data_IF_009272658811
#
_entry.id   IF_009272658811
#
_cell.length_a   1.000
_cell.length_b   1.000
_cell.length_c   1.000
_cell.angle_alpha   90.00
_cell.angle_beta   90.00
_cell.angle_gamma   90.00
#
_symmetry.space_group_name_H-M   'P 1'
#
loop_
_entity.id
_entity.type
_entity.pdbx_description
1 polymer ?
#
# COMPACT_ATOMS: atom_id res chain seq x y z
N UNK A 1 -19.90 39.66 -16.64
CA UNK A 1 -19.00 39.21 -15.63
C UNK A 1 -17.59 40.13 -16.44
N UNK A 2 -17.18 41.09 -15.47
CA UNK A 2 -15.85 41.90 -15.86
C UNK A 2 -14.72 40.87 -15.46
N UNK A 3 -13.79 40.54 -16.59
CA UNK A 3 -12.57 40.42 -16.30
C UNK A 3 -11.84 41.04 -16.47
N UNK A 4 -10.48 41.23 -15.37
CA UNK A 4 -9.66 42.38 -14.86
C UNK A 4 -8.67 42.17 -15.75
N UNK A 5 -8.34 43.10 -16.91
CA UNK A 5 -6.69 43.18 -17.40
C UNK A 5 -5.49 43.34 -16.43
N UNK A 6 -5.01 42.76 -15.61
CA UNK A 6 -4.16 42.54 -15.27
C UNK A 6 -2.21 43.12 -15.81
N UNK A 7 -2.13 44.18 -15.28
CA UNK A 7 -0.40 44.67 -15.58
C UNK A 7 0.54 43.64 -15.49
N UNK A 8 2.05 43.23 -16.11
CA UNK A 8 2.95 42.50 -15.86
C UNK A 8 3.14 42.47 -14.62
N UNK A 9 3.05 41.08 -13.79
CA UNK A 9 3.87 41.03 -12.72
C UNK A 9 1.95 40.99 -11.57
N UNK A 10 0.90 41.06 -12.22
CA UNK A 10 -0.02 41.06 -11.19
C UNK A 10 -1.11 40.57 -11.62
N UNK A 11 -1.74 39.56 -10.89
CA UNK A 11 -2.63 38.79 -11.04
C UNK A 11 -4.09 38.05 -10.15
N UNK A 12 -4.62 37.51 -10.54
CA UNK A 12 -6.16 37.30 -9.21
C UNK A 12 -7.23 37.76 -10.22
N UNK A 13 -8.76 37.53 -9.47
CA UNK A 13 -9.66 38.34 -10.54
C UNK A 13 -10.05 39.41 -9.93
N UNK A 14 -9.21 40.36 -9.54
CA UNK A 14 -9.27 42.06 -9.30
C UNK A 14 -7.40 42.13 -9.15
N UNK A 15 -6.74 41.26 -9.89
CA UNK A 15 -4.64 42.27 -9.89
C UNK A 15 -4.92 41.98 -8.73
N UNK A 16 -5.37 41.73 -7.77
CA UNK A 16 -4.91 41.77 -5.95
C UNK A 16 -3.55 41.07 -5.78
N UNK A 17 -3.13 40.35 -6.48
CA UNK A 17 -1.51 39.86 -5.99
C UNK A 17 -0.57 39.84 -6.66
N UNK A 18 1.02 40.40 -6.30
CA UNK A 18 1.91 40.47 -7.07
C UNK A 18 2.57 39.77 -7.03
N UNK A 19 3.29 39.65 -7.95
CA UNK A 19 4.33 38.22 -8.47
C UNK A 19 5.85 38.99 -7.68
N UNK A 20 5.74 37.77 -6.72
CA UNK A 20 7.44 38.16 -5.71
C UNK A 20 8.52 37.49 -6.66
N UNK A 21 10.29 38.82 -6.10
CA UNK A 21 11.17 38.18 -6.27
C UNK A 21 11.39 36.96 -6.60
N UNK A 22 11.23 36.21 -5.05
CA UNK A 22 11.45 35.15 -5.11
C UNK A 22 10.65 33.70 -5.67
N UNK A 23 10.04 34.40 -6.83
CA UNK A 23 9.02 33.25 -7.48
C UNK A 23 9.80 32.56 -8.29
N UNK A 24 10.90 31.80 -8.30
CA UNK A 24 11.51 30.89 -8.63
C UNK A 24 10.64 29.06 -10.02
N UNK A 25 11.15 29.62 -10.87
CA UNK A 25 10.44 28.55 -11.63
C UNK A 25 10.89 27.55 -11.36
N UNK A 26 9.96 26.58 -10.17
CA UNK A 26 10.09 25.31 -10.07
C UNK A 26 10.30 23.57 -11.50
N UNK A 27 10.60 24.69 -12.14
CA UNK A 27 11.25 23.14 -13.49
C UNK A 27 12.39 22.57 -13.07
N UNK A 28 12.38 21.20 -13.52
CA UNK A 28 14.06 20.56 -13.29
C UNK A 28 14.55 20.86 -14.23
N UNK A 29 16.21 20.74 -13.69
CA UNK A 29 17.45 22.01 -14.53
C UNK A 29 17.48 21.27 -15.96
N UNK A 30 17.32 22.34 -16.62
CA UNK A 30 17.70 22.07 -18.19
C UNK A 30 16.88 22.36 -18.66
N UNK A 31 15.03 22.87 -18.04
CA UNK A 31 14.18 23.03 -18.94
C UNK A 31 13.85 24.41 -18.88
N UNK A 32 13.14 24.67 -20.17
CA UNK A 32 12.84 25.93 -19.97
C UNK A 32 11.78 26.21 -19.60
N UNK A 33 11.64 27.51 -18.72
CA UNK A 33 10.28 28.32 -17.91
C UNK A 33 10.05 29.24 -18.75
N UNK A 34 8.47 29.05 -19.13
CA UNK A 34 7.82 29.54 -19.69
C UNK A 34 6.98 30.72 -19.01
N UNK A 35 6.53 30.32 -17.62
CA UNK A 35 6.14 31.13 -16.79
C UNK A 35 6.35 30.48 -15.60
N UNK A 36 6.12 31.18 -14.09
CA UNK A 36 6.84 30.88 -13.11
C UNK A 36 5.63 31.03 -11.65
N UNK A 37 4.66 31.86 -12.29
CA UNK A 37 3.57 31.78 -11.39
C UNK A 37 1.95 31.96 -12.18
N UNK A 38 0.59 31.94 -11.76
CA UNK A 38 0.86 31.33 -10.46
C UNK A 38 1.04 29.32 -10.49
N UNK A 39 1.37 29.11 -11.43
CA UNK A 39 1.87 28.01 -11.91
C UNK A 39 2.91 27.76 -12.68
N UNK A 40 3.88 27.28 -12.00
CA UNK A 40 4.91 27.18 -13.20
C UNK A 40 4.82 26.11 -14.76
N UNK A 41 5.04 26.80 -15.51
CA UNK A 41 4.76 26.51 -16.98
C UNK A 41 6.46 26.19 -17.32
N UNK A 42 6.56 24.47 -17.95
CA UNK A 42 7.73 24.09 -17.77
C UNK A 42 7.94 23.27 -19.50
N UNK A 43 8.62 24.04 -20.03
CA UNK A 43 9.19 23.23 -21.50
C UNK A 43 10.21 22.21 -21.17
N UNK A 44 9.78 20.65 -21.17
CA UNK A 44 10.60 19.45 -20.83
C UNK A 44 12.00 19.30 -21.69
N UNK A 45 12.83 19.22 -21.88
CA UNK A 45 13.57 18.47 -22.62
C UNK A 45 13.49 17.40 -23.03
N UNK A 46 14.04 16.65 -24.37
CA UNK A 46 14.39 15.79 -24.35
C UNK A 46 14.19 14.21 -23.34
N UNK A 47 13.07 13.52 -23.59
CA UNK A 47 13.27 12.33 -22.72
C UNK A 47 12.58 12.81 -20.94
N UNK A 48 12.14 14.04 -21.20
CA UNK A 48 11.33 14.32 -19.75
C UNK A 48 9.87 14.40 -19.91
N UNK A 49 9.19 14.51 -19.14
CA UNK A 49 8.05 14.51 -18.74
C UNK A 49 7.37 14.70 -17.85
N UNK A 50 5.93 15.16 -17.27
CA UNK A 50 5.28 15.89 -15.98
C UNK A 50 5.50 17.85 -16.35
N UNK A 51 4.49 17.87 -15.29
CA UNK A 51 4.31 19.13 -15.71
C UNK A 51 5.33 20.53 -15.23
N UNK A 52 6.39 19.99 -14.19
CA UNK A 52 7.73 20.12 -13.97
C UNK A 52 8.85 19.65 -14.52
N UNK A 53 9.11 18.84 -15.59
CA UNK A 53 9.97 17.87 -15.78
C UNK A 53 10.91 17.07 -15.41
N UNK A 54 10.48 16.71 -13.83
CA UNK A 54 11.18 16.04 -13.40
C UNK A 54 11.18 14.77 -13.13
N UNK A 55 10.09 13.90 -13.92
CA UNK A 55 10.11 12.42 -14.47
C UNK A 55 10.95 11.94 -16.10
N UNK A 56 12.35 11.55 -15.34
CA UNK A 56 13.41 10.77 -16.60
C UNK A 56 12.55 9.69 -17.24
N UNK A 57 12.27 9.72 -18.96
CA UNK A 57 12.23 8.52 -19.19
C UNK A 57 11.01 7.97 -18.65
N UNK A 58 9.63 7.65 -19.14
CA UNK A 58 8.72 7.31 -18.02
C UNK A 58 8.21 5.86 -18.45
N UNK A 59 8.61 5.40 -17.45
CA UNK A 59 8.35 3.59 -17.00
C UNK A 59 6.98 2.97 -17.24
N UNK A 60 6.03 4.07 -16.61
CA UNK A 60 4.61 3.80 -17.06
C UNK A 60 4.06 4.40 -18.09
N UNK A 61 5.14 4.83 -19.29
CA UNK A 61 4.09 5.25 -20.79
C UNK A 61 3.39 3.72 -21.43
N UNK A 62 2.01 3.62 -21.85
CA UNK A 62 1.52 2.48 -21.84
C UNK A 62 0.80 2.17 -20.85
N UNK A 63 1.11 1.02 -20.55
CA UNK A 63 0.35 0.06 -19.65
C UNK A 63 1.22 0.07 -18.38
N UNK A 64 2.89 0.23 -18.80
CA UNK A 64 3.50 0.31 -17.61
C UNK A 64 3.52 -1.18 -17.52
N UNK A 65 4.82 -1.86 -16.19
CA UNK A 65 4.87 -2.54 -15.81
C UNK A 65 4.16 -3.59 -14.72
N UNK A 66 3.05 -2.85 -13.95
CA UNK A 66 2.56 -2.82 -13.22
C UNK A 66 1.16 -3.89 -13.41
N UNK A 67 1.23 -5.29 -13.14
CA UNK A 67 0.41 -5.92 -13.48
C UNK A 67 -1.18 -5.91 -12.80
N UNK A 68 -2.45 -6.89 -12.87
CA UNK A 68 -3.78 -7.34 -12.26
C UNK A 68 -4.34 -5.72 -11.83
N UNK A 69 -4.01 -4.51 -12.97
CA UNK A 69 -4.90 -3.75 -12.59
C UNK A 69 -3.90 -2.39 -11.58
N UNK A 70 -2.89 -2.93 -11.46
CA UNK A 70 -1.88 -2.07 -10.74
C UNK A 70 -1.72 -0.46 -11.70
N UNK A 71 -2.04 0.31 -10.37
CA UNK A 71 -1.22 1.81 -10.71
C UNK A 71 -0.13 2.36 -11.21
N UNK A 72 0.74 2.77 -11.97
CA UNK A 72 2.17 2.83 -11.89
C UNK A 72 2.24 4.25 -11.85
N UNK A 73 3.37 4.28 -11.25
CA UNK A 73 3.82 5.99 -10.57
C UNK A 73 5.21 5.98 -11.43
N UNK A 74 5.18 7.11 -12.26
CA UNK A 74 6.84 7.02 -12.09
C UNK A 74 7.80 7.58 -11.36
N UNK A 75 8.80 7.74 -11.82
CA UNK A 75 10.18 8.21 -10.90
C UNK A 75 10.41 9.63 -11.28
N UNK A 76 10.00 10.30 -9.84
CA UNK A 76 10.11 11.90 -10.12
C UNK A 76 11.47 12.49 -9.44
N UNK A 77 12.65 12.75 -10.00
CA UNK A 77 13.91 12.92 -9.53
C UNK A 77 14.04 14.05 -7.86
N UNK A 78 12.89 14.42 -7.44
CA UNK A 78 13.19 15.35 -6.65
C UNK A 78 13.16 14.15 -5.75
N UNK A 79 12.21 13.43 -5.33
CA UNK A 79 12.21 12.13 -4.74
C UNK A 79 13.40 11.17 -4.68
N UNK A 80 14.24 11.11 -3.55
CA UNK A 80 15.79 10.75 -3.47
C UNK A 80 15.26 9.21 -3.60
N UNK A 81 14.44 8.66 -4.28
CA UNK A 81 14.24 7.29 -4.16
C UNK A 81 14.46 6.83 -5.01
N UNK A 82 15.06 5.45 -5.25
CA UNK A 82 15.93 4.28 -6.04
C UNK A 82 15.07 4.25 -7.60
N UNK A 83 15.67 5.17 -8.26
CA UNK A 83 15.47 4.61 -9.30
C UNK A 83 14.33 3.71 -10.70
N UNK A 84 13.74 3.39 -9.87
CA UNK A 84 12.52 2.48 -10.18
C UNK A 84 11.04 3.05 -10.51
N UNK A 85 10.34 2.69 -11.47
CA UNK A 85 9.06 3.03 -11.68
C UNK A 85 8.05 2.27 -10.52
N UNK A 86 6.92 2.82 -9.34
CA UNK A 86 6.49 1.85 -8.27
C UNK A 86 5.35 1.30 -8.85
N UNK A 87 4.76 0.45 -8.99
CA UNK A 87 3.23 0.06 -8.76
C UNK A 87 2.18 0.17 -7.12
N UNK A 88 1.15 0.81 -7.54
CA UNK A 88 0.67 1.04 -6.30
C UNK A 88 -0.12 -0.37 -6.66
N UNK A 89 -0.31 -1.57 -5.88
CA UNK A 89 -1.14 -2.58 -5.84
C UNK A 89 -3.04 -2.40 -6.08
N UNK A 90 -3.84 -3.21 -6.61
CA UNK A 90 -5.28 -3.32 -5.75
C UNK A 90 -5.17 -4.05 -4.40
N UNK A 91 -6.56 -3.96 -4.04
CA UNK A 91 -6.29 -4.50 -2.52
C UNK A 91 -6.36 -6.32 -2.22
N UNK A 92 -6.32 -7.33 -3.70
CA UNK A 92 -5.82 -8.68 -3.60
C UNK A 92 -4.11 -8.85 -4.25
N UNK A 93 -3.58 -7.88 -4.40
CA UNK A 93 -2.41 -8.04 -5.08
C UNK A 93 -1.12 -7.61 -4.22
N UNK A 94 0.16 -8.08 -4.70
CA UNK A 94 1.20 -7.58 -3.48
C UNK A 94 2.53 -7.83 -4.91
N UNK A 95 3.65 -7.50 -4.33
CA UNK A 95 4.99 -7.08 -4.99
C UNK A 95 5.32 -6.27 -5.84
N UNK A 96 6.37 -6.06 -6.15
CA UNK A 96 7.05 -5.09 -7.08
C UNK A 96 6.37 -4.89 -8.37
N UNK A 97 5.80 -5.63 -8.94
CA UNK A 97 4.71 -5.43 -10.34
C UNK A 97 3.34 -5.94 -9.71
N UNK A 98 2.71 -6.23 -8.51
CA UNK A 98 1.57 -6.36 -8.26
C UNK A 98 1.25 -7.78 -8.75
N UNK A 99 2.14 -9.01 -9.25
CA UNK A 99 2.04 -10.44 -9.85
C UNK A 99 1.81 -11.07 -8.95
N UNK A 100 1.80 -11.08 -7.19
CA UNK A 100 1.34 -12.04 -7.17
C UNK A 100 0.04 -11.88 -6.17
N UNK A 101 -1.40 -12.69 -6.05
CA UNK A 101 -2.10 -12.34 -5.49
C UNK A 101 -1.79 -12.91 -3.98
N UNK A 102 -2.86 -11.93 -3.11
CA UNK A 102 -2.86 -11.99 -1.95
C UNK A 102 -3.51 -13.25 -1.02
N UNK A 103 -2.66 -14.01 -0.11
CA UNK A 103 -3.42 -15.09 0.83
C UNK A 103 -4.46 -14.50 1.26
N UNK A 104 -5.78 -15.32 1.22
CA UNK A 104 -7.02 -15.13 1.89
C UNK A 104 -7.31 -15.78 3.23
N UNK A 105 -6.85 -15.47 4.61
CA UNK A 105 -7.33 -16.11 5.14
C UNK A 105 -8.76 -15.90 6.32
N UNK A 106 -9.74 -16.63 5.72
CA UNK A 106 -10.91 -16.98 6.64
C UNK A 106 -11.28 -17.45 7.91
N UNK A 107 -10.91 -17.23 8.86
CA UNK A 107 -11.02 -17.47 10.19
C UNK A 107 -12.83 -17.80 10.68
N UNK A 108 -13.29 -18.88 10.92
CA UNK A 108 -14.20 -19.64 11.38
C UNK A 108 -14.21 -19.66 12.98
N UNK A 109 -15.07 -19.26 13.77
CA UNK A 109 -14.94 -19.55 14.96
C UNK A 109 -16.03 -20.63 15.36
N UNK A 110 -16.19 -21.69 16.39
CA UNK A 110 -16.69 -22.44 16.87
C UNK A 110 -18.04 -21.70 17.21
N UNK A 111 -19.14 -22.11 17.46
CA UNK A 111 -20.21 -21.17 17.99
C UNK A 111 -20.77 -21.23 19.70
N UNK A 112 -19.74 -22.39 19.85
CA UNK A 112 -19.69 -22.06 21.66
C UNK A 112 -18.34 -20.46 22.12
N UNK A 113 -17.30 -20.22 21.01
CA UNK A 113 -16.63 -19.40 21.30
C UNK A 113 -17.46 -18.19 20.93
N UNK A 114 -17.07 -17.27 22.25
CA UNK A 114 -17.35 -15.37 21.93
C UNK A 114 -16.46 -15.29 21.07
N UNK A 115 -17.36 -14.58 19.45
CA UNK A 115 -16.53 -13.96 19.04
C UNK A 115 -15.88 -12.32 19.08
N UNK A 116 -14.50 -12.36 19.12
CA UNK A 116 -13.95 -10.86 19.51
C UNK A 116 -14.07 -9.97 18.92
N UNK A 117 -14.01 -8.69 19.24
CA UNK A 117 -14.09 -7.64 18.87
C UNK A 117 -12.73 -7.33 18.25
N UNK A 118 -11.58 -8.25 18.84
CA UNK A 118 -10.22 -8.02 17.83
C UNK A 118 -9.46 -9.27 18.29
N UNK A 119 -8.78 -9.92 17.16
CA UNK A 119 -7.65 -10.93 17.30
C UNK A 119 -6.48 -10.77 16.83
N UNK A 120 -5.39 -10.80 17.53
CA UNK A 120 -4.50 -10.97 16.57
C UNK A 120 -3.50 -12.38 16.16
N UNK A 121 -3.26 -12.32 15.07
CA UNK A 121 -2.87 -13.77 14.11
C UNK A 121 -1.14 -13.57 14.11
N UNK A 122 -0.92 -14.37 14.58
CA UNK A 122 0.56 -15.10 14.38
C UNK A 122 0.87 -16.23 13.27
N UNK A 123 1.61 -16.06 12.23
CA UNK A 123 1.84 -16.98 11.32
C UNK A 123 3.33 -17.29 11.56
N UNK A 124 3.69 -18.14 11.71
CA UNK A 124 5.11 -18.87 11.57
C UNK A 124 5.54 -19.99 10.20
N UNK A 125 6.04 -19.07 9.92
CA UNK A 125 6.63 -19.38 8.04
C UNK A 125 8.22 -19.54 8.09
N UNK A 126 8.53 -21.06 7.59
CA UNK A 126 10.00 -21.31 7.16
C UNK A 126 10.56 -20.45 6.11
N UNK A 127 11.95 -19.18 6.59
CA UNK A 127 12.48 -19.15 5.90
C UNK A 127 14.04 -19.93 5.63
N UNK A 128 14.39 -19.59 4.56
CA UNK A 128 15.86 -20.44 4.29
C UNK A 128 16.87 -20.23 5.23
N UNK A 129 17.94 -21.24 5.31
CA UNK A 129 18.61 -21.75 6.35
C UNK A 129 18.08 -21.86 7.82
N UNK A 130 16.95 -22.71 7.95
CA UNK A 130 16.05 -23.04 9.47
C UNK A 130 16.16 -22.28 10.24
N UNK A 131 15.70 -21.30 9.48
CA UNK A 131 15.33 -19.49 10.60
C UNK A 131 14.03 -19.91 10.51
N UNK A 132 13.15 -19.31 11.48
CA UNK A 132 11.40 -19.37 11.23
C UNK A 132 11.20 -17.74 11.31
N UNK A 133 10.56 -17.31 10.74
CA UNK A 133 9.70 -15.89 10.80
C UNK A 133 8.46 -16.10 11.26
N UNK A 134 8.51 -15.37 12.66
CA UNK A 134 7.41 -14.78 13.05
C UNK A 134 6.30 -13.76 12.32
N UNK A 135 5.70 -13.82 11.60
CA UNK A 135 4.80 -12.74 11.55
C UNK A 135 3.46 -12.57 12.62
N UNK A 136 3.49 -11.30 12.90
CA UNK A 136 1.90 -10.75 13.41
C UNK A 136 1.04 -9.65 13.19
N UNK A 137 0.08 -10.13 12.72
CA UNK A 137 -1.04 -8.94 12.30
C UNK A 137 -2.15 -8.87 13.21
N UNK A 138 -3.13 -8.39 12.89
CA UNK A 138 -4.74 -8.08 14.01
C UNK A 138 -5.73 -7.64 12.85
N UNK A 139 -6.64 -8.33 13.62
CA UNK A 139 -8.23 -7.90 12.51
C UNK A 139 -9.11 -7.49 13.73
N UNK A 140 -9.90 -6.50 13.62
CA UNK A 140 -11.25 -5.78 13.94
C UNK A 140 -12.12 -6.52 13.47
N UNK A 141 -13.11 -7.11 14.68
CA UNK A 141 -14.10 -7.95 13.77
C UNK A 141 -15.55 -7.22 14.19
N UNK A 142 -16.17 -7.23 13.51
CA UNK A 142 -17.51 -6.37 14.02
C UNK A 142 -18.82 -7.33 14.30
N UNK A 143 -19.80 -6.62 14.79
CA UNK A 143 -20.37 -7.44 15.43
C UNK A 143 -21.28 -8.53 14.24
N UNK A 144 -21.65 -8.00 13.48
CA UNK A 144 -22.35 -9.06 12.22
C UNK A 144 -21.42 -9.59 11.36
N UNK A 145 -20.10 -9.79 12.14
CA UNK A 145 -19.08 -10.67 11.13
C UNK A 145 -19.11 -11.93 11.99
N UNK A 146 -19.28 -13.07 11.04
CA UNK A 146 -19.21 -14.39 11.58
C UNK A 146 -17.94 -15.42 11.14
N UNK A 147 -17.05 -14.13 10.66
CA UNK A 147 -15.33 -14.82 10.31
C UNK A 147 -14.55 -13.68 10.22
N UNK A 148 -13.73 -14.22 10.91
CA UNK A 148 -12.10 -12.72 10.20
C UNK A 148 -11.28 -13.31 9.09
N UNK A 149 -11.51 -12.34 8.17
CA UNK A 149 -10.85 -12.60 7.15
C UNK A 149 -9.60 -11.13 7.02
N UNK A 150 -8.77 -11.53 6.66
CA UNK A 150 -7.39 -11.79 6.85
C UNK A 150 -6.14 -11.92 5.91
N UNK A 151 -5.73 -10.75 4.78
CA UNK A 151 -5.44 -10.47 3.75
C UNK A 151 -3.68 -10.93 3.85
N UNK A 152 -2.79 -11.23 3.76
CA UNK A 152 -1.14 -11.34 3.84
C UNK A 152 -0.49 -12.18 2.74
N UNK A 153 1.26 -11.70 2.51
CA UNK A 153 1.34 -11.64 1.18
C UNK A 153 1.95 -13.33 1.36
N UNK A 154 2.07 -13.75 2.50
CA UNK A 154 1.89 -15.35 3.32
C UNK A 154 1.00 -16.43 2.44
N UNK A 155 2.27 -16.96 1.42
CA UNK A 155 1.47 -17.89 0.61
C UNK A 155 1.77 -19.63 1.22
N UNK A 156 2.76 -20.05 1.90
CA UNK A 156 2.96 -21.09 2.67
C UNK A 156 3.99 -20.68 3.86
N UNK A 157 3.50 -21.21 5.33
CA UNK A 157 3.73 -21.33 6.73
C UNK A 157 3.01 -23.11 7.32
N UNK A 158 4.21 -22.73 8.18
CA UNK A 158 3.59 -24.43 9.05
C UNK A 158 3.18 -23.83 9.78
N UNK A 159 2.34 -22.88 10.58
CA UNK A 159 1.92 -22.89 11.68
C UNK A 159 1.46 -21.57 11.78
N UNK A 160 -0.06 -21.93 12.42
CA UNK A 160 -0.64 -20.54 12.92
C UNK A 160 -1.77 -20.42 13.85
N UNK A 161 -1.83 -19.04 14.95
CA UNK A 161 -2.48 -19.58 15.70
C UNK A 161 -2.95 -18.09 16.17
N UNK A 162 -4.15 -18.16 16.49
CA UNK A 162 -4.88 -16.72 17.48
C UNK A 162 -4.22 -16.25 18.53
N UNK A 163 -4.25 -15.21 18.99
CA UNK A 163 -4.64 -14.74 20.49
C UNK A 163 -5.71 -13.25 20.73
N UNK A 164 -6.38 -14.09 21.39
CA UNK A 164 -7.42 -13.18 21.84
C UNK A 164 -8.48 -13.74 23.08
N UNK A 165 -8.66 -12.63 24.27
CA UNK A 165 -9.45 -12.66 25.21
C UNK A 165 -8.14 -13.45 26.56
N UNK A 166 -7.11 -13.47 26.21
CA UNK A 166 -5.74 -13.70 27.24
C UNK A 166 -5.87 -15.09 26.89
N UNK A 167 -6.03 -15.35 25.81
CA UNK A 167 -5.71 -17.32 25.34
C UNK A 167 -4.71 -17.19 23.93
N UNK A 168 -4.49 -18.01 23.69
CA UNK A 168 -3.48 -18.67 22.52
C UNK A 168 -4.81 -19.71 21.76
N UNK A 169 -4.97 -19.60 20.97
CA UNK A 169 -6.08 -20.65 19.67
C UNK A 169 -5.44 -21.36 18.79
N UNK A 170 -4.91 -22.63 18.90
CA UNK A 170 -4.69 -23.04 17.57
C UNK A 170 -5.55 -23.24 16.51
N UNK A 171 -4.92 -23.16 14.93
CA UNK A 171 -6.27 -23.41 14.39
C UNK A 171 -5.61 -24.07 13.31
N UNK A 172 -6.85 -24.57 13.13
CA UNK A 172 -6.66 -26.20 12.09
C UNK A 172 -7.27 -24.86 10.65
N UNK A 173 -6.29 -25.61 9.58
CA UNK A 173 -6.41 -25.83 8.21
C UNK A 173 -5.86 -26.39 7.24
N UNK A 174 -6.63 -26.63 6.39
CA UNK A 174 -6.50 -28.03 5.29
C UNK A 174 -5.43 -26.79 3.86
N UNK A 175 -3.96 -27.35 4.06
CA UNK A 175 -3.37 -26.88 3.18
C UNK A 175 -3.48 -27.28 1.48
N UNK A 176 -4.03 -26.64 1.00
CA UNK A 176 -4.02 -26.61 -0.49
C UNK A 176 -3.02 -25.42 -1.20
N UNK A 177 -3.63 -25.70 -2.57
CA UNK A 177 -2.01 -24.78 -3.26
C UNK A 177 -3.09 -23.59 -3.90
N UNK A 178 -4.39 -23.42 -2.51
CA UNK A 178 -5.00 -22.44 -3.10
C UNK A 178 -4.62 -21.07 -2.09
N UNK A 179 -4.85 -19.77 -3.06
CA UNK A 179 -4.70 -18.58 -2.11
C UNK A 179 -6.02 -18.26 -0.92
N UNK A 180 -7.05 -18.95 -1.25
CA UNK A 180 -7.98 -18.88 0.06
C UNK A 180 -7.74 -20.08 1.14
N UNK A 181 -7.39 -19.94 1.98
CA UNK A 181 -7.23 -20.56 3.22
C UNK A 181 -8.34 -20.66 4.57
N UNK A 182 -8.78 -21.41 4.85
CA UNK A 182 -9.91 -21.75 5.50
C UNK A 182 -9.39 -21.84 6.60
N UNK A 183 -9.72 -21.47 7.83
CA UNK A 183 -8.88 -21.92 9.35
C UNK A 183 -10.70 -21.61 10.43
N UNK A 184 -10.02 -22.89 11.44
CA UNK A 184 -11.21 -23.42 12.59
C UNK A 184 -10.56 -23.32 13.58
N UNK A 185 -11.06 -22.45 14.14
CA UNK A 185 -10.89 -22.34 16.08
C UNK A 185 -11.88 -22.95 16.40
N UNK A 186 -11.13 -23.95 17.16
CA UNK A 186 -12.30 -24.68 18.31
C UNK A 186 -11.23 -24.44 19.99
N UNK A 187 -12.81 -24.75 21.08
CA UNK A 187 -12.27 -24.88 22.38
C UNK A 187 -11.51 -26.03 22.99
N UNK A 188 -11.61 -26.84 22.16
CA UNK A 188 -10.15 -27.70 22.72
C UNK A 188 -9.06 -27.33 21.91
N UNK A 189 -8.92 -26.19 21.15
CA UNK A 189 -7.17 -25.84 20.43
C UNK A 189 -6.56 -25.13 21.58
N UNK A 190 -7.35 -24.34 22.82
CA UNK A 190 -7.04 -23.41 23.74
C UNK A 190 -5.68 -24.06 24.04
N UNK A 191 -4.64 -23.46 23.82
CA UNK A 191 -3.29 -23.55 25.07
C UNK A 191 -3.27 -22.36 25.93
N UNK A 192 -2.32 -22.92 27.26
CA UNK A 192 -2.20 -22.33 28.37
C UNK A 192 -0.76 -21.74 27.84
N UNK A 193 -1.02 -20.13 28.26
CA UNK A 193 0.53 -19.55 28.23
C UNK A 193 1.48 -20.19 29.01
N UNK A 194 2.60 -20.38 27.97
CA UNK A 194 4.01 -20.66 28.82
C UNK A 194 4.18 -20.38 30.11
N UNK A 195 4.02 -18.86 30.29
CA UNK A 195 3.96 -18.06 31.62
C UNK A 195 3.05 -18.74 32.81
N UNK A 196 2.09 -19.90 32.84
CA UNK A 196 0.94 -20.13 33.65
C UNK A 196 1.39 -21.85 33.73
N UNK A 197 2.58 -22.46 33.37
CA UNK A 197 2.99 -23.50 33.22
C UNK A 197 4.08 -23.81 34.56
#
# INVERSE_FOLDING_TARGET
>A
MLLCRCDPGWFGDQCQYAQEPSMTCSCAPSSICIRSFPSSICVCPLGRIGPRCYINFDPCQGSGPCLNGGRCIPNDERKHSSFAAKCLCPKDFWGEYCQYPLTKLIIYFHPIISIPSLIYLHIIQDKQLAKHQHIKTFKRILPYESSAIIRTTVNKFHLAFSEFENGYYWMNFKRDNSTEIEMYIFPENRCLSIKNL
#
